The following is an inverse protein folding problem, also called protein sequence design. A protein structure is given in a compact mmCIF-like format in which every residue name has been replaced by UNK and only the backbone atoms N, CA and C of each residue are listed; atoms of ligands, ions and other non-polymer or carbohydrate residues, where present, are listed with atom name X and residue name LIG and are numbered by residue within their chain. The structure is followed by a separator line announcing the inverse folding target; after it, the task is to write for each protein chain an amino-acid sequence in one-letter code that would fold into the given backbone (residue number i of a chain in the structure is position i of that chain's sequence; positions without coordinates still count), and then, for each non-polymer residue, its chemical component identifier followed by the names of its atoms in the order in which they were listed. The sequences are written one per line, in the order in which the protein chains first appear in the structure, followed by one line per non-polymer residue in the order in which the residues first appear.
data_IF_479020767510
#
_entry.id   IF_479020767510
#
_cell.length_a   1.000
_cell.length_b   1.000
_cell.length_c   1.000
_cell.angle_alpha   90.00
_cell.angle_beta   90.00
_cell.angle_gamma   90.00
#
_symmetry.space_group_name_H-M   'P 1'
#
loop_
_entity.id
_entity.type
_entity.pdbx_description
1 polymer ?
#
# COMPACT_ATOMS: atom_id res chain seq x y z
N UNK A 1 3.48 -7.29 -51.68
CA UNK A 1 4.32 -6.30 -51.34
C UNK A 1 4.20 -6.06 -49.75
N UNK A 2 3.15 -6.74 -48.89
CA UNK A 2 2.17 -6.21 -47.83
C UNK A 2 3.13 -6.72 -46.73
N UNK A 3 3.58 -7.86 -46.37
CA UNK A 3 3.89 -8.47 -45.87
C UNK A 3 5.07 -8.28 -44.68
N UNK A 4 5.95 -7.39 -45.56
CA UNK A 4 7.00 -6.93 -45.37
C UNK A 4 7.30 -5.95 -43.63
N UNK A 5 6.05 -5.07 -44.05
CA UNK A 5 5.79 -3.66 -43.44
C UNK A 5 5.45 -3.90 -41.52
N UNK A 6 4.64 -5.27 -41.61
CA UNK A 6 4.32 -5.80 -40.49
C UNK A 6 4.88 -6.62 -39.46
N UNK A 7 6.34 -6.91 -39.80
CA UNK A 7 7.19 -7.22 -39.09
C UNK A 7 8.21 -6.72 -38.27
N UNK A 8 8.35 -5.62 -39.35
CA UNK A 8 9.34 -4.51 -38.90
C UNK A 8 8.66 -3.27 -37.64
N UNK A 9 7.50 -3.43 -37.49
CA UNK A 9 7.03 -2.47 -36.15
C UNK A 9 6.57 -3.44 -35.41
N UNK A 10 7.24 -4.40 -35.81
CA UNK A 10 6.54 -5.77 -33.97
C UNK A 10 7.70 -5.22 -33.73
N UNK A 11 8.79 -6.08 -34.64
CA UNK A 11 10.44 -5.98 -33.84
C UNK A 11 10.95 -4.46 -33.36
N UNK A 12 10.29 -3.78 -33.63
CA UNK A 12 11.38 -2.44 -33.15
C UNK A 12 10.68 -2.07 -31.53
N UNK A 13 9.14 -2.52 -31.68
CA UNK A 13 8.13 -2.43 -30.26
C UNK A 13 8.86 -3.06 -29.19
N UNK A 14 9.26 -4.05 -29.55
CA UNK A 14 9.98 -5.07 -28.58
C UNK A 14 11.50 -5.19 -28.10
N UNK A 15 11.87 -4.75 -29.08
CA UNK A 15 13.47 -4.27 -28.65
C UNK A 15 13.83 -3.12 -27.68
N UNK A 16 12.94 -2.18 -28.00
CA UNK A 16 12.61 -0.85 -27.06
C UNK A 16 12.12 -0.89 -25.80
N UNK A 17 11.01 -1.81 -25.85
CA UNK A 17 10.85 -2.06 -24.01
C UNK A 17 11.69 -2.92 -23.08
N UNK A 18 11.96 -4.07 -23.70
CA UNK A 18 13.03 -5.05 -22.93
C UNK A 18 14.59 -3.95 -22.81
N UNK A 19 15.33 -3.13 -23.45
CA UNK A 19 16.36 -2.60 -23.16
C UNK A 19 15.85 -1.20 -22.32
N UNK A 20 14.92 -0.54 -22.30
CA UNK A 20 14.51 0.70 -21.40
C UNK A 20 14.28 -0.06 -19.67
N UNK A 21 13.67 -1.42 -20.07
CA UNK A 21 13.64 -1.65 -18.78
C UNK A 21 15.14 -2.14 -17.54
N UNK A 22 15.98 -2.92 -19.03
CA UNK A 22 17.12 -3.71 -18.67
C UNK A 22 17.69 -2.56 -18.35
N UNK A 23 17.85 -0.97 -18.90
CA UNK A 23 18.26 0.10 -18.34
C UNK A 23 17.99 0.70 -16.92
N UNK A 24 16.68 0.69 -16.56
CA UNK A 24 15.86 0.91 -15.62
C UNK A 24 16.87 0.30 -14.23
N UNK A 25 15.95 -0.77 -14.09
CA UNK A 25 16.84 -1.79 -13.24
C UNK A 25 18.19 -1.25 -12.73
N UNK A 26 18.81 -1.38 -13.83
CA UNK A 26 20.54 -1.39 -13.55
C UNK A 26 20.84 0.25 -12.78
N UNK A 27 20.22 1.17 -13.27
CA UNK A 27 20.37 2.62 -13.01
C UNK A 27 19.75 2.51 -11.68
N UNK A 28 18.34 2.04 -11.42
CA UNK A 28 18.20 2.05 -9.49
C UNK A 28 19.01 1.02 -8.78
N UNK A 29 19.80 -0.09 -9.27
CA UNK A 29 20.11 -0.68 -8.72
C UNK A 29 21.88 0.30 -8.07
N UNK A 30 22.15 0.85 -9.42
CA UNK A 30 23.52 1.46 -9.59
C UNK A 30 23.30 2.87 -7.91
N UNK A 31 22.09 3.62 -8.13
CA UNK A 31 21.90 4.39 -6.85
C UNK A 31 21.43 3.86 -6.11
N UNK A 32 21.10 2.47 -5.80
CA UNK A 32 20.36 2.14 -4.29
C UNK A 32 21.91 1.74 -3.62
N UNK A 33 22.71 1.42 -4.64
CA UNK A 33 24.23 0.98 -4.00
C UNK A 33 25.17 2.29 -3.56
N UNK A 34 24.97 3.44 -4.32
CA UNK A 34 25.54 5.01 -3.79
C UNK A 34 24.89 5.08 -2.79
N UNK A 35 23.58 4.93 -2.49
CA UNK A 35 22.70 4.95 -1.09
C UNK A 35 23.17 4.51 -0.36
N UNK A 36 23.39 2.80 -0.17
CA UNK A 36 24.24 2.18 0.95
C UNK A 36 25.76 2.54 1.05
N UNK A 37 26.13 2.72 0.07
CA UNK A 37 27.55 3.57 0.62
C UNK A 37 27.66 4.66 1.70
N UNK A 38 26.52 5.32 1.15
CA UNK A 38 26.35 6.79 1.49
C UNK A 38 25.96 6.79 3.17
N UNK A 39 25.56 4.97 3.56
CA UNK A 39 25.43 4.61 5.08
C UNK A 39 23.64 5.49 4.76
N UNK A 40 22.97 5.08 4.12
CA UNK A 40 21.49 5.37 3.69
C UNK A 40 20.83 7.03 3.41
N UNK A 41 22.10 7.65 3.53
CA UNK A 41 22.08 9.09 3.52
C UNK A 41 21.68 9.60 2.00
N UNK A 42 20.75 10.64 1.85
CA UNK A 42 20.16 10.63 0.68
C UNK A 42 21.01 12.66 0.57
N UNK A 43 21.83 12.46 0.13
CA UNK A 43 22.74 13.90 -0.77
C UNK A 43 21.70 14.90 -1.98
N UNK A 44 22.29 15.54 -2.04
CA UNK A 44 21.56 16.66 -3.10
C UNK A 44 21.83 16.03 -4.24
N UNK A 45 22.61 15.19 -4.72
CA UNK A 45 23.30 14.59 -5.69
C UNK A 45 22.36 13.42 -6.20
N UNK A 46 22.24 12.90 -5.14
CA UNK A 46 21.17 11.59 -5.30
C UNK A 46 20.05 11.85 -5.47
N UNK A 47 19.49 13.13 -4.36
CA UNK A 47 18.03 13.21 -4.72
C UNK A 47 18.18 13.55 -6.48
N UNK A 48 18.83 13.77 -6.98
CA UNK A 48 18.93 14.65 -8.22
C UNK A 48 18.83 13.29 -9.41
N UNK A 49 19.09 12.53 -9.05
CA UNK A 49 19.14 11.18 -10.10
C UNK A 49 17.99 10.12 -9.44
N UNK A 50 17.35 10.24 -8.10
CA UNK A 50 16.45 9.64 -7.61
C UNK A 50 15.23 10.50 -8.42
N UNK A 51 14.82 12.15 -8.35
CA UNK A 51 13.55 12.41 -8.66
C UNK A 51 13.90 12.22 -10.47
N UNK A 52 15.01 12.17 -11.31
CA UNK A 52 15.25 11.90 -12.45
C UNK A 52 14.19 10.43 -13.13
N UNK A 53 14.92 9.43 -12.07
CA UNK A 53 14.39 7.95 -12.13
C UNK A 53 12.87 8.07 -11.44
N UNK A 54 12.32 8.42 -11.16
CA UNK A 54 10.80 8.58 -10.64
C UNK A 54 10.13 9.08 -12.16
N UNK A 55 10.56 10.35 -12.50
CA UNK A 55 9.61 10.66 -13.37
C UNK A 55 9.96 10.17 -14.53
N UNK A 56 10.84 8.98 -15.07
CA UNK A 56 10.41 8.19 -16.41
C UNK A 56 10.29 6.57 -15.81
N UNK A 57 9.16 6.19 -14.43
CA UNK A 57 8.51 5.31 -15.03
C UNK A 57 7.16 5.09 -15.48
N UNK A 58 7.50 4.82 -16.98
CA UNK A 58 6.72 4.54 -17.77
C UNK A 58 6.33 2.93 -17.96
N UNK A 59 6.96 2.44 -17.07
CA UNK A 59 6.84 0.31 -16.89
C UNK A 59 6.17 -0.18 -15.39
N UNK A 60 5.83 -1.63 -16.09
CA UNK A 60 5.38 -2.11 -15.14
C UNK A 60 6.86 -2.48 -13.85
N UNK A 61 6.37 -1.94 -12.73
CA UNK A 61 7.94 -2.10 -11.89
C UNK A 61 7.69 -3.26 -11.25
N UNK A 62 8.64 -4.18 -10.64
CA UNK A 62 8.83 -4.82 -9.70
C UNK A 62 8.52 -3.96 -8.09
N UNK A 63 8.01 -5.41 -7.94
CA UNK A 63 8.14 -4.90 -5.79
C UNK A 63 8.85 -4.71 -5.35
N UNK A 64 10.31 -5.19 -6.01
CA UNK A 64 11.57 -4.62 -5.38
C UNK A 64 12.05 -3.71 -5.55
N UNK A 65 11.92 -2.86 -6.42
CA UNK A 65 12.26 -1.91 -7.03
C UNK A 65 11.16 -0.84 -6.43
N UNK A 66 10.06 -0.91 -6.57
CA UNK A 66 9.03 -0.03 -5.78
C UNK A 66 9.58 0.17 -4.48
N UNK A 67 10.22 -1.03 -3.64
CA UNK A 67 10.23 -1.09 -2.29
C UNK A 67 11.74 -0.07 -2.01
N UNK A 68 12.33 -0.11 -2.79
CA UNK A 68 13.60 0.47 -3.20
C UNK A 68 13.57 2.06 -2.65
N UNK A 69 12.84 2.28 -4.23
CA UNK A 69 12.27 3.51 -4.14
C UNK A 69 11.66 4.75 -3.45
N UNK A 70 10.39 3.74 -2.54
CA UNK A 70 9.89 3.78 -1.37
C UNK A 70 10.42 4.44 0.05
N UNK A 71 11.38 3.02 0.21
CA UNK A 71 12.70 3.45 1.04
C UNK A 71 13.56 4.51 0.78
N UNK A 72 14.09 4.62 -0.17
CA UNK A 72 15.11 6.42 -0.16
C UNK A 72 14.18 7.19 -0.23
N UNK A 73 13.25 7.26 -1.07
CA UNK A 73 12.39 8.52 -0.43
C UNK A 73 12.13 8.89 1.11
N UNK A 74 11.37 7.67 1.69
CA UNK A 74 11.40 7.50 2.83
C UNK A 74 12.42 8.05 3.77
N UNK A 75 13.25 7.57 3.73
CA UNK A 75 14.74 8.09 4.21
C UNK A 75 15.40 9.62 3.96
N UNK A 76 14.95 10.25 2.63
CA UNK A 76 14.71 11.34 2.19
C UNK A 76 14.52 12.37 3.21
N UNK A 77 12.68 12.06 3.29
CA UNK A 77 11.77 12.63 4.08
C UNK A 77 12.13 13.01 5.52
N UNK A 78 12.74 11.72 6.04
CA UNK A 78 13.24 11.70 7.71
C UNK A 78 14.36 12.93 7.85
N UNK A 79 15.30 12.65 6.71
CA UNK A 79 16.38 13.79 6.55
C UNK A 79 16.44 15.27 6.74
N UNK A 80 14.73 15.29 5.89
CA UNK A 80 14.28 16.75 5.77
C UNK A 80 13.00 17.07 7.62
N UNK A 81 12.72 15.88 8.21
CA UNK A 81 12.51 16.31 9.28
C UNK A 81 10.74 16.24 8.86
N UNK A 82 10.42 15.49 7.87
CA UNK A 82 8.96 15.54 6.95
C UNK A 82 8.27 13.99 7.50
N UNK A 83 8.16 13.83 8.60
CA UNK A 83 7.95 12.70 9.23
C UNK A 83 6.08 12.27 8.96
N UNK A 84 5.59 13.23 8.26
CA UNK A 84 4.25 12.70 7.40
C UNK A 84 4.68 12.08 6.07
N UNK A 85 5.53 12.98 5.55
CA UNK A 85 6.30 11.91 3.98
C UNK A 85 6.90 10.97 3.98
N UNK A 86 7.66 10.62 5.16
CA UNK A 86 8.70 9.41 5.27
C UNK A 86 7.37 8.46 6.31
N UNK A 87 5.98 8.45 7.32
CA UNK A 87 5.37 7.54 6.85
C UNK A 87 4.52 7.37 6.20
N UNK A 88 4.29 8.34 4.93
CA UNK A 88 3.36 7.66 4.05
C UNK A 88 4.36 6.74 2.92
N UNK A 89 5.15 6.59 2.96
CA UNK A 89 6.26 6.01 2.09
C UNK A 89 6.60 4.33 3.12
N UNK A 90 6.30 4.77 4.48
CA UNK A 90 5.99 3.17 5.05
C UNK A 90 4.98 2.67 4.78
N UNK A 91 3.85 3.04 4.91
CA UNK A 91 2.26 3.17 5.16
C UNK A 91 2.44 2.24 3.64
N UNK A 92 3.23 2.56 2.42
CA UNK A 92 3.04 2.36 1.02
C UNK A 92 4.24 1.12 1.35
N UNK A 93 4.99 0.93 1.79
CA UNK A 93 6.05 -0.44 1.64
C UNK A 93 5.21 -1.63 2.55
N UNK A 94 4.23 -1.26 3.43
CA UNK A 94 3.75 -2.01 4.68
C UNK A 94 3.22 -2.66 3.37
N UNK A 95 1.82 -1.94 2.69
CA UNK A 95 0.83 -2.61 1.82
C UNK A 95 1.41 -4.06 1.00
N UNK A 96 2.54 -3.92 0.52
CA UNK A 96 3.48 -4.64 -0.10
C UNK A 96 3.98 -5.92 0.71
N UNK A 97 4.48 -5.64 2.16
CA UNK A 97 4.83 -6.48 2.84
C UNK A 97 3.60 -7.90 3.15
N UNK A 98 2.59 -6.68 3.22
CA UNK A 98 1.27 -7.37 3.52
C UNK A 98 0.47 -8.59 2.69
N UNK A 99 0.81 -7.97 1.18
CA UNK A 99 0.57 -8.91 -0.13
C UNK A 99 1.50 -10.27 -0.07
N UNK A 100 2.70 -10.16 0.44
CA UNK A 100 3.17 -11.36 0.54
C UNK A 100 3.00 -11.81 1.80
N UNK A 101 2.91 -11.29 3.03
CA UNK A 101 2.41 -12.31 3.82
C UNK A 101 1.44 -12.68 3.78
N UNK A 102 0.21 -12.29 3.16
CA UNK A 102 -1.00 -13.11 2.60
C UNK A 102 -2.04 -12.88 1.34
N UNK A 103 -1.87 -13.67 0.54
CA UNK A 103 -1.37 -14.29 -0.53
C UNK A 103 -3.74 -14.01 -0.93
N UNK A 104 -4.37 -13.39 0.09
CA UNK A 104 -5.83 -13.29 -0.43
C UNK A 104 -5.79 -11.63 -0.12
N UNK A 105 -4.96 -10.75 -0.18
CA UNK A 105 -4.93 -9.88 0.13
C UNK A 105 -4.96 -8.86 -1.24
N UNK A 106 -5.78 -8.05 -1.37
CA UNK A 106 -5.80 -7.34 -2.67
C UNK A 106 -4.22 -7.10 -3.28
N UNK A 107 -3.70 -7.41 -4.39
CA UNK A 107 -2.30 -7.13 -5.08
C UNK A 107 -2.37 -5.52 -5.74
N UNK A 108 -1.42 -5.03 -5.94
CA UNK A 108 -1.62 -3.71 -6.80
C UNK A 108 -1.65 -4.44 -8.20
N UNK A 109 -2.40 -3.67 -9.20
CA UNK A 109 -2.48 -4.31 -10.49
C UNK A 109 -0.97 -4.19 -11.24
N UNK A 110 -1.16 -2.88 -11.77
CA UNK A 110 0.55 -1.93 -11.65
C UNK A 110 2.25 -2.36 -11.53
N UNK A 111 1.65 -3.81 -10.07
CA UNK A 111 3.15 -4.26 -9.52
C UNK A 111 3.30 -5.55 -9.78
N UNK A 112 4.72 -5.61 -10.54
CA UNK A 112 4.71 -7.12 -10.55
C UNK A 112 5.25 -7.66 -9.19
N UNK A 113 4.61 -8.83 -8.63
CA UNK A 113 4.56 -9.16 -7.16
C UNK A 113 5.52 -10.21 -7.49
N UNK A 114 6.99 -10.27 -7.86
CA UNK A 114 8.19 -11.38 -7.68
C UNK A 114 8.30 -12.13 -6.45
N UNK A 115 9.20 -13.13 -6.16
CA UNK A 115 9.83 -13.39 -4.56
C UNK A 115 10.71 -12.50 -4.56
N UNK A 116 10.46 -11.98 -2.98
CA UNK A 116 11.49 -10.55 -2.68
C UNK A 116 11.64 -10.59 -1.42
N UNK A 117 12.68 -10.92 -0.89
CA UNK A 117 13.11 -11.23 0.73
C UNK A 117 13.22 -9.31 1.13
N UNK A 118 12.68 -9.05 1.72
CA UNK A 118 12.61 -7.80 2.09
C UNK A 118 13.59 -7.38 3.39
N UNK A 119 14.99 -6.42 2.97
CA UNK A 119 15.36 -6.42 3.61
C UNK A 119 15.00 -5.72 5.46
N UNK A 120 16.21 -6.47 6.50
CA UNK A 120 15.74 -5.59 7.50
C UNK A 120 15.90 -4.29 8.37
N UNK A 121 16.78 -3.48 7.57
CA UNK A 121 16.50 -1.94 7.34
C UNK A 121 15.39 -1.53 7.12
N UNK A 122 14.67 -2.18 5.85
CA UNK A 122 13.36 -1.67 5.24
C UNK A 122 11.98 -2.35 6.57
N UNK A 123 12.41 -3.10 6.94
CA UNK A 123 11.41 -3.57 7.82
C UNK A 123 11.93 -2.57 9.35
N UNK A 124 12.42 -2.84 9.34
CA UNK A 124 12.83 -1.34 10.61
C UNK A 124 12.46 -0.04 10.57
N UNK A 125 12.31 0.62 9.06
CA UNK A 125 11.92 1.82 8.74
C UNK A 125 10.10 1.49 8.15
N UNK A 126 9.77 0.41 7.85
CA UNK A 126 8.12 0.44 8.15
C UNK A 126 7.53 0.12 9.96
N UNK A 127 8.36 -0.63 10.45
CA UNK A 127 7.93 -0.82 11.86
C UNK A 127 7.41 0.67 12.66
N UNK A 128 8.91 1.58 12.60
CA UNK A 128 9.62 2.59 13.13
C UNK A 128 8.11 3.63 12.55
N UNK A 129 7.25 3.49 11.75
CA UNK A 129 6.53 4.67 11.18
C UNK A 129 4.67 3.99 11.62
N UNK A 130 5.34 2.78 11.59
CA UNK A 130 3.65 1.70 11.23
C UNK A 130 3.34 0.67 12.92
N UNK A 131 4.01 1.02 13.55
CA UNK A 131 3.69 0.88 14.82
C UNK A 131 2.22 1.18 15.28
N UNK A 132 1.84 2.30 15.45
CA UNK A 132 0.75 2.40 16.46
C UNK A 132 -0.29 1.97 15.45
N UNK A 133 -0.45 1.20 14.59
CA UNK A 133 -1.53 0.84 13.74
C UNK A 133 -1.84 -0.73 14.43
N UNK A 134 -1.20 -1.42 15.37
CA UNK A 134 -1.60 -2.18 15.84
C UNK A 134 -2.60 -2.01 16.85
N UNK A 135 -1.89 -0.56 17.84
CA UNK A 135 -2.51 -0.43 18.72
C UNK A 135 -4.20 -0.15 18.63
N UNK A 136 -3.99 0.82 17.24
CA UNK A 136 -5.02 1.53 16.77
C UNK A 136 -6.24 0.54 16.26
N UNK A 137 -5.77 -0.71 15.86
CA UNK A 137 -7.03 -1.18 15.35
C UNK A 137 -7.60 -2.40 16.22
N UNK A 138 -6.47 -2.44 17.50
CA UNK A 138 -7.11 -2.69 18.22
C UNK A 138 -8.41 -2.06 19.95
N UNK A 139 -7.43 -0.91 19.22
CA UNK A 139 -8.77 -0.06 19.67
C UNK A 139 -10.34 0.13 19.16
N UNK A 140 -10.15 0.34 18.01
CA UNK A 140 -11.03 0.54 16.87
C UNK A 140 -12.04 -0.80 16.97
N UNK A 141 -11.07 -1.93 16.85
CA UNK A 141 -12.35 -3.14 17.01
C UNK A 141 -12.64 -2.80 18.74
N UNK A 142 -12.60 -2.60 19.74
CA UNK A 142 -13.21 -2.70 20.48
C UNK A 142 -14.65 -1.73 20.96
N UNK A 143 -14.40 -0.34 20.07
CA UNK A 143 -15.31 0.22 19.89
C UNK A 143 -16.36 -0.20 19.60
N UNK A 144 -15.89 -0.93 17.92
CA UNK A 144 -16.46 -1.50 17.09
C UNK A 144 -17.48 -2.44 17.30
N UNK A 145 -17.17 -3.54 18.18
CA UNK A 145 -17.85 -4.06 19.54
C UNK A 145 -19.16 -3.66 20.06
N UNK A 146 -18.61 -2.68 20.97
CA UNK A 146 -19.64 -1.90 21.42
C UNK A 146 -20.49 -1.07 20.89
N UNK A 147 -20.87 -0.71 19.34
CA UNK A 147 -21.54 0.24 18.71
C UNK A 147 -22.36 -1.70 17.89
N UNK A 148 -21.85 -2.19 17.56
CA UNK A 148 -22.62 -3.55 17.37
C UNK A 148 -23.46 -4.10 18.50
N UNK A 149 -22.88 -3.94 19.49
CA UNK A 149 -24.06 -4.39 20.77
C UNK A 149 -25.20 -3.62 20.44
N UNK A 150 -24.80 -2.09 20.76
CA UNK A 150 -25.96 -1.15 20.75
C UNK A 150 -26.97 -1.22 19.33
N UNK A 151 -26.05 -1.73 18.48
CA UNK A 151 -27.54 -1.45 17.52
C UNK A 151 -28.26 -3.18 17.48
N UNK A 152 -27.42 -4.58 17.97
CA UNK A 152 -27.95 -5.62 18.14
C UNK A 152 -29.22 -5.24 18.92
N UNK A 153 -29.09 -4.46 20.24
CA UNK A 153 -30.50 -3.88 21.14
C UNK A 153 -31.61 -3.47 20.31
N UNK A 154 -31.19 -2.85 19.62
CA UNK A 154 -32.21 -1.74 18.69
C UNK A 154 -32.77 -2.60 17.53
N UNK A 155 -32.45 -3.78 17.06
CA UNK A 155 -32.72 -4.68 15.99
C UNK A 155 -33.91 -5.49 17.03
N UNK A 156 -33.10 -5.70 18.12
CA UNK A 156 -33.72 -6.78 18.87
C UNK A 156 -35.59 -6.26 19.51
N UNK A 157 -35.24 -4.94 19.99
CA UNK A 157 -36.46 -4.40 19.97
C UNK A 157 -37.40 -4.00 18.55
N UNK A 158 -36.78 -3.94 18.10
CA UNK A 158 -37.57 -3.77 16.89
C UNK A 158 -38.57 -5.29 15.92
N UNK A 159 -37.28 -6.55 16.41
CA UNK A 159 -38.16 -7.81 16.11
C UNK A 159 -39.55 -8.02 17.31
N UNK A 160 -39.37 -7.49 18.71
CA UNK A 160 -40.43 -7.90 19.50
C UNK A 160 -41.14 -7.06 19.26
N UNK A 161 -41.01 -5.66 19.73
CA UNK A 161 -42.70 -4.50 19.48
C UNK A 161 -42.74 -4.63 18.05
N UNK A 162 -41.91 -4.28 16.93
CA UNK A 162 -42.62 -4.03 15.77
C UNK A 162 -43.41 -5.49 14.88
N UNK A 163 -42.44 -6.07 14.95
CA UNK A 163 -42.24 -7.30 13.99
C UNK A 163 -43.36 -8.61 14.71
N UNK A 164 -43.45 -7.91 16.41
CA UNK A 164 -44.07 -9.24 17.49
C UNK A 164 -43.57 -10.56 17.21
N UNK A 165 -42.44 -10.84 16.54
CA UNK A 165 -42.04 -12.41 17.04
C UNK A 165 -41.31 -12.73 18.32
N UNK A 166 -41.42 -14.14 18.09
CA UNK A 166 -41.27 -14.95 19.38
C UNK A 166 -39.48 -14.29 20.26
N UNK A 167 -39.95 -13.99 21.47
CA UNK A 167 -37.99 -13.72 21.67
C UNK A 167 -36.91 -14.37 21.37
N UNK A 168 -37.09 -15.80 21.08
CA UNK A 168 -36.46 -16.30 21.32
C UNK A 168 -35.69 -16.60 20.11
N UNK A 169 -36.89 -16.35 18.76
CA UNK A 169 -36.85 -15.72 17.06
C UNK A 169 -36.13 -14.26 16.80
N UNK A 170 -36.56 -13.23 17.87
CA UNK A 170 -35.43 -12.13 17.36
C UNK A 170 -34.56 -11.89 17.94
N UNK A 171 -34.28 -12.85 19.04
CA UNK A 171 -32.70 -12.85 19.92
C UNK A 171 -31.81 -13.65 18.61
N UNK A 172 -32.05 -14.80 18.18
CA UNK A 172 -31.54 -15.03 17.22
C UNK A 172 -31.01 -14.23 16.04
N UNK A 173 -31.94 -13.70 15.37
CA UNK A 173 -31.83 -13.26 14.15
C UNK A 173 -31.16 -11.81 14.20
N UNK A 174 -31.37 -11.37 15.55
CA UNK A 174 -30.56 -9.72 16.04
C UNK A 174 -29.04 -10.23 16.15
N UNK A 175 -28.75 -11.55 16.88
CA UNK A 175 -27.33 -12.23 17.37
C UNK A 175 -26.29 -12.01 15.77
N UNK A 176 -27.78 -12.85 14.85
CA UNK A 176 -26.95 -13.12 13.54
C UNK A 176 -26.79 -11.90 13.03
N UNK A 177 -27.57 -10.85 12.75
CA UNK A 177 -27.17 -9.63 11.62
C UNK A 177 -25.73 -9.11 12.66
N UNK A 178 -26.00 -8.89 14.06
CA UNK A 178 -25.11 -8.03 14.71
C UNK A 178 -23.52 -9.23 14.40
N UNK A 179 -23.32 -10.28 14.84
CA UNK A 179 -22.53 -11.53 14.07
C UNK A 179 -21.62 -10.82 13.06
N UNK A 180 -22.75 -10.68 11.98
CA UNK A 180 -22.17 -10.62 10.44
C UNK A 180 -21.79 -9.38 10.37
N UNK A 181 -22.84 -8.53 10.61
CA UNK A 181 -22.12 -6.97 10.63
C UNK A 181 -20.44 -6.70 11.08
N UNK A 182 -20.62 -7.09 12.71
CA UNK A 182 -18.95 -7.09 13.13
C UNK A 182 -18.05 -7.48 12.43
N UNK A 183 -18.29 -9.40 12.01
CA UNK A 183 -17.27 -9.73 11.33
C UNK A 183 -16.75 -8.81 9.69
N UNK A 184 -17.85 -8.38 9.19
CA UNK A 184 -17.51 -7.84 7.80
C UNK A 184 -16.63 -6.22 8.03
N UNK A 185 -16.86 -5.85 9.20
CA UNK A 185 -16.56 -4.43 9.53
C UNK A 185 -15.20 -4.76 9.70
N UNK A 186 -14.85 -5.57 10.60
CA UNK A 186 -13.36 -6.14 11.54
C UNK A 186 -12.42 -6.44 10.54
N UNK A 187 -13.09 -6.91 9.58
CA UNK A 187 -12.35 -7.70 8.28
C UNK A 187 -11.70 -6.38 7.31
N UNK A 188 -12.85 -5.40 7.37
CA UNK A 188 -12.46 -4.18 6.43
C UNK A 188 -11.41 -3.18 6.88
N UNK A 189 -11.97 -3.04 8.63
CA UNK A 189 -11.04 -1.92 9.18
C UNK A 189 -9.75 -1.76 9.07
N UNK A 190 -9.03 -2.54 8.90
CA UNK A 190 -7.05 -2.23 8.70
C UNK A 190 -7.09 -1.48 7.12
N UNK A 191 -7.71 -2.35 6.36
CA UNK A 191 -7.53 -1.66 4.42
C UNK A 191 -8.45 -0.43 4.61
N UNK A 192 -9.25 -0.01 5.36
CA UNK A 192 -9.70 1.37 5.15
C UNK A 192 -9.62 2.08 6.49
N UNK A 193 -8.82 2.14 6.97
CA UNK A 193 -8.09 2.80 8.37
C UNK A 193 -6.31 3.27 7.78
N UNK A 194 -5.62 2.25 6.77
CA UNK A 194 -4.98 2.75 5.84
C UNK A 194 -5.00 3.14 5.37
N UNK A 195 -6.04 3.04 4.11
CA UNK A 195 -6.32 4.10 2.60
C UNK A 195 -6.47 5.20 3.42
N UNK A 196 -7.03 5.90 4.76
CA UNK A 196 -7.90 6.82 4.90
C UNK A 196 -6.61 7.27 5.46
N UNK A 197 -5.41 6.92 6.38
CA UNK A 197 -4.39 7.14 6.65
C UNK A 197 -3.37 8.22 5.77
N UNK A 198 -2.86 7.01 4.84
CA UNK A 198 -2.55 7.80 3.44
C UNK A 198 -2.63 8.26 2.89
N UNK A 199 -4.26 8.74 2.38
CA UNK A 199 -4.92 10.08 1.77
C UNK A 199 -4.37 11.09 2.39
N UNK A 200 -4.94 10.94 3.95
CA UNK A 200 -4.59 12.13 4.81
C UNK A 200 -3.05 12.36 5.33
N UNK A 201 -2.15 11.92 4.43
CA UNK A 201 -0.79 12.70 4.53
C UNK A 201 0.04 12.61 3.36
N UNK A 202 -0.81 12.30 2.11
CA UNK A 202 -0.90 12.60 0.72
C UNK A 202 -0.39 13.97 0.53
N UNK A 203 -0.63 15.12 1.48
CA UNK A 203 -0.64 16.43 1.13
C UNK A 203 1.34 16.92 1.41
N UNK A 204 1.36 15.95 2.23
CA UNK A 204 2.94 16.36 2.76
C UNK A 204 4.11 15.98 1.65
N UNK A 205 3.52 15.08 0.38
CA UNK A 205 4.89 14.59 -0.31
C UNK A 205 5.00 15.52 -1.25
N UNK A 206 6.05 15.39 -2.38
CA UNK A 206 6.51 15.91 -3.37
C UNK A 206 5.49 14.77 -4.46
N UNK A 207 5.03 16.13 -5.56
CA UNK A 207 4.16 15.44 -6.47
C UNK A 207 4.90 14.43 -7.20
N UNK A 208 6.42 14.45 -7.76
CA UNK A 208 6.93 13.28 -8.18
C UNK A 208 6.63 11.87 -7.80
N UNK A 209 6.78 11.93 -6.46
CA UNK A 209 6.62 10.86 -5.19
C UNK A 209 5.31 10.52 -5.87
N UNK A 210 4.26 11.10 -5.59
CA UNK A 210 2.95 10.72 -5.92
C UNK A 210 2.65 10.62 -6.73
N UNK A 211 3.12 10.63 -8.13
CA UNK A 211 2.99 10.38 -9.59
C UNK A 211 3.59 9.06 -9.66
N UNK A 212 4.38 9.00 -9.49
CA UNK A 212 5.07 7.44 -9.56
C UNK A 212 4.14 6.39 -8.70
N UNK A 213 4.15 6.90 -7.32
CA UNK A 213 2.94 5.80 -6.85
C UNK A 213 1.45 5.66 -7.70
N UNK A 214 0.85 6.56 -8.09
CA UNK A 214 -0.70 6.62 -9.33
C UNK A 214 -0.51 5.51 -9.50
N UNK A 215 0.11 4.50 -10.27
CA UNK A 215 -0.50 3.04 -10.95
C UNK A 215 -0.75 2.43 -9.34
N UNK A 216 0.36 2.25 -8.58
CA UNK A 216 -0.48 1.17 -7.44
C UNK A 216 -1.19 1.54 -6.53
N UNK A 217 -1.43 3.17 -6.43
CA UNK A 217 -2.28 3.61 -5.42
C UNK A 217 -3.97 3.57 -5.86
N UNK A 218 -4.25 3.27 -7.22
CA UNK A 218 -5.17 3.77 -7.62
C UNK A 218 -5.77 1.90 -8.29
N UNK A 219 -4.76 0.93 -7.90
CA UNK A 219 -5.16 -0.45 -8.41
C UNK A 219 -6.45 -1.28 -7.58
#
# INVERSE_FOLDING_TARGET
MEQKETLEAVETKEVTAESVDFQFETVLNEIYQDFKIMDEHVDAGLDARLKELLTHTENELTSEEYMKLMYMEGLKYEQQENKNAARFCAMRMLKIKECYENPKKKRPRFLDMIPYTIPEEMLEFIERYTDFLEDTYNFISKRLLLITAGLVVIILLIFILVLKLNFLMSLINAALIGLLNYILQKRRLPDMFQKNQTAAIEHYVEDDVLEFDRPVRYS
#
